data_IF_468539129645
#
_entry.id   IF_468539129645
#
_cell.length_a   1.000
_cell.length_b   1.000
_cell.length_c   1.000
_cell.angle_alpha   90.00
_cell.angle_beta   90.00
_cell.angle_gamma   90.00
#
_symmetry.space_group_name_H-M   'P 1'
#
loop_
_entity.id
_entity.type
_entity.pdbx_description
1 polymer ?
#
# COMPACT_ATOMS: atom_id res chain seq x y z
N UNK A 1 7.65 -2.56 -19.27
CA UNK A 1 8.46 -3.21 -21.02
C UNK A 1 9.07 -4.35 -20.27
N UNK A 2 7.71 -5.34 -21.40
CA UNK A 2 7.57 -6.73 -21.40
C UNK A 2 8.76 -7.28 -22.37
N UNK A 3 9.53 -8.36 -21.46
CA UNK A 3 10.46 -8.74 -22.41
C UNK A 3 9.98 -9.52 -23.74
N UNK A 4 9.98 -8.99 -25.23
CA UNK A 4 9.42 -9.81 -26.22
C UNK A 4 10.17 -10.80 -26.44
N UNK A 5 10.96 -11.38 -25.31
CA UNK A 5 11.61 -13.41 -25.53
C UNK A 5 11.07 -14.34 -24.77
N UNK A 6 9.65 -14.14 -24.12
CA UNK A 6 8.96 -15.32 -23.77
C UNK A 6 8.59 -16.14 -25.10
N UNK A 7 9.76 -17.52 -25.31
CA UNK A 7 8.97 -18.56 -26.11
C UNK A 7 7.66 -18.87 -25.99
N UNK A 8 6.85 -18.94 -26.58
CA UNK A 8 5.60 -19.99 -26.53
C UNK A 8 6.04 -21.16 -26.29
N UNK A 9 5.83 -21.84 -25.40
CA UNK A 9 6.00 -23.26 -25.10
C UNK A 9 5.55 -24.29 -27.02
N UNK A 10 5.82 -24.49 -27.48
CA UNK A 10 5.62 -25.06 -29.06
C UNK A 10 4.97 -26.58 -28.60
N UNK A 11 4.58 -26.97 -28.04
CA UNK A 11 3.66 -28.45 -27.51
C UNK A 11 2.24 -28.43 -27.75
N UNK A 12 1.38 -28.54 -29.08
CA UNK A 12 0.86 -27.94 -29.98
C UNK A 12 -0.56 -27.44 -29.03
N UNK A 13 -1.10 -26.91 -29.44
CA UNK A 13 -2.54 -26.30 -28.96
C UNK A 13 -3.40 -27.53 -27.47
N UNK A 14 -2.42 -26.78 -26.06
CA UNK A 14 -3.07 -27.42 -24.96
C UNK A 14 -4.54 -26.58 -25.11
N UNK A 15 -5.62 -27.54 -25.14
CA UNK A 15 -7.04 -27.41 -25.14
C UNK A 15 -7.27 -27.24 -23.74
N UNK A 16 -6.95 -25.79 -23.18
CA UNK A 16 -7.14 -26.14 -21.72
C UNK A 16 -9.09 -26.36 -20.80
N UNK A 17 -9.07 -27.14 -20.24
CA UNK A 17 -10.33 -27.50 -19.58
C UNK A 17 -10.64 -26.76 -18.94
N UNK A 18 -11.55 -26.00 -18.67
CA UNK A 18 -12.36 -24.50 -17.58
C UNK A 18 -13.37 -25.51 -16.86
N UNK A 19 -12.83 -25.35 -15.36
CA UNK A 19 -13.92 -25.46 -14.62
C UNK A 19 -14.70 -23.55 -14.31
N UNK A 20 -15.33 -23.42 -14.55
CA UNK A 20 -16.29 -22.22 -14.21
C UNK A 20 -17.37 -22.70 -13.15
N UNK A 21 -17.60 -21.23 -12.51
CA UNK A 21 -18.73 -21.19 -11.67
C UNK A 21 -19.22 -19.68 -11.94
N UNK A 22 -20.47 -19.24 -11.89
CA UNK A 22 -20.58 -18.14 -12.16
C UNK A 22 -21.84 -17.60 -10.59
N UNK A 23 -21.36 -16.53 -10.17
CA UNK A 23 -21.86 -16.09 -9.04
C UNK A 23 -22.60 -15.35 -9.18
N UNK A 24 -23.65 -14.94 -8.25
CA UNK A 24 -24.77 -14.40 -7.91
C UNK A 24 -24.83 -13.41 -8.01
N UNK A 25 -25.23 -12.03 -8.45
CA UNK A 25 -24.94 -10.57 -7.82
C UNK A 25 -25.92 -10.14 -6.81
N UNK A 26 -25.49 -9.18 -5.82
CA UNK A 26 -26.03 -8.97 -4.71
C UNK A 26 -25.83 -9.35 -3.51
N UNK A 27 -26.41 -9.40 -2.36
CA UNK A 27 -26.26 -9.81 -0.69
C UNK A 27 -26.40 -11.64 -1.44
N UNK A 28 -25.03 -12.63 -0.73
CA UNK A 28 -25.32 -14.02 -0.40
C UNK A 28 -25.69 -14.24 0.84
N UNK A 29 -26.34 -15.46 1.24
CA UNK A 29 -26.90 -15.28 2.71
C UNK A 29 -27.92 -14.40 3.54
N UNK A 30 -27.09 -13.51 4.58
CA UNK A 30 -27.89 -12.52 5.30
C UNK A 30 -26.74 -11.30 4.78
N UNK A 31 -27.54 -10.17 4.73
CA UNK A 31 -26.50 -8.91 4.69
C UNK A 31 -25.57 -8.82 5.92
N UNK A 32 -24.39 -8.40 5.94
CA UNK A 32 -23.59 -8.09 6.75
C UNK A 32 -23.92 -7.05 8.23
N UNK A 33 -24.86 -5.78 7.43
CA UNK A 33 -25.55 -5.04 7.97
C UNK A 33 -26.47 -3.67 7.06
N UNK A 34 -27.26 -3.31 7.79
CA UNK A 34 -27.98 -2.34 6.73
C UNK A 34 -28.04 -1.03 7.45
N UNK A 35 -27.83 0.25 6.36
CA UNK A 35 -27.40 1.50 6.55
C UNK A 35 -28.06 2.49 5.76
N UNK A 36 -28.34 3.67 6.21
CA UNK A 36 -29.18 4.53 5.81
C UNK A 36 -28.09 5.44 4.97
N UNK A 37 -28.21 5.79 3.80
CA UNK A 37 -27.09 6.59 3.04
C UNK A 37 -26.12 5.43 3.07
N UNK A 38 -24.94 6.14 2.39
CA UNK A 38 -23.65 5.57 1.84
C UNK A 38 -22.62 5.45 3.03
N UNK A 39 -21.55 4.18 2.61
CA UNK A 39 -20.81 4.06 4.03
C UNK A 39 -19.14 3.83 3.37
N UNK A 40 -17.95 4.72 3.59
CA UNK A 40 -16.88 4.56 3.18
C UNK A 40 -16.08 3.17 3.32
N UNK A 41 -16.25 2.60 1.46
CA UNK A 41 -15.29 1.32 1.47
C UNK A 41 -13.98 0.97 1.81
N UNK A 42 -13.62 1.72 2.19
CA UNK A 42 -11.62 1.33 3.14
C UNK A 42 -12.60 0.91 3.70
N UNK A 43 -12.85 1.97 5.00
CA UNK A 43 -13.25 1.86 6.28
C UNK A 43 -14.20 0.58 6.85
N UNK A 44 -14.57 0.02 5.72
CA UNK A 44 -16.05 -0.84 6.00
C UNK A 44 -14.89 -2.37 5.74
N UNK A 45 -14.29 -2.45 4.47
CA UNK A 45 -14.02 -3.21 4.28
C UNK A 45 -12.46 -3.96 4.83
N UNK A 46 -11.90 -2.74 5.49
CA UNK A 46 -10.67 -2.88 6.32
C UNK A 46 -9.35 -3.75 5.49
N UNK A 47 -9.33 -3.53 4.26
CA UNK A 47 -8.21 -4.02 3.44
C UNK A 47 -8.32 -5.65 3.20
N UNK A 48 -9.45 -6.54 4.30
CA UNK A 48 -9.24 -7.73 3.91
C UNK A 48 -9.99 -8.28 2.96
N UNK A 49 -10.62 -7.33 1.75
CA UNK A 49 -11.08 -7.72 0.76
C UNK A 49 -10.98 -6.11 -0.06
N UNK A 50 -10.79 -6.29 -1.51
CA UNK A 50 -11.38 -5.02 -2.33
C UNK A 50 -12.85 -4.76 -2.40
N UNK A 51 -13.96 -5.73 -2.28
CA UNK A 51 -14.85 -5.69 -2.62
C UNK A 51 -16.17 -5.84 -1.88
N UNK A 52 -17.09 -4.44 -2.25
CA UNK A 52 -18.23 -4.08 -1.00
C UNK A 52 -19.56 -4.08 -1.77
N UNK A 53 -20.60 -4.90 -1.54
CA UNK A 53 -21.67 -5.13 -2.01
C UNK A 53 -22.62 -3.64 -1.49
N UNK A 54 -23.36 -2.87 -2.63
CA UNK A 54 -24.26 -2.16 -2.00
C UNK A 54 -25.68 -2.58 -2.60
N UNK A 55 -26.51 -2.83 -1.68
CA UNK A 55 -27.94 -3.36 -2.57
C UNK A 55 -28.88 -2.82 -2.13
N UNK A 56 -29.73 -1.94 -2.84
CA UNK A 56 -31.53 -1.36 -2.31
C UNK A 56 -32.28 -2.34 -3.31
N UNK A 57 -33.54 -1.96 -2.84
CA UNK A 57 -34.77 -2.10 -3.87
C UNK A 57 -35.46 -0.73 -3.94
N UNK A 58 -35.91 -0.75 -5.19
CA UNK A 58 -37.34 0.24 -5.57
C UNK A 58 -38.44 -0.33 -6.10
N UNK A 59 -39.19 0.13 -5.96
CA UNK A 59 -40.62 -0.30 -5.97
C UNK A 59 -40.89 1.00 -7.81
N UNK A 60 -41.28 0.31 -8.75
CA UNK A 60 -41.65 0.99 -9.71
C UNK A 60 -43.02 0.26 -9.83
N UNK A 61 -44.12 1.64 -10.34
CA UNK A 61 -45.34 1.65 -10.61
C UNK A 61 -45.80 1.39 -11.86
N UNK A 62 -46.97 0.68 -11.72
CA UNK A 62 -47.36 -0.08 -13.54
C UNK A 62 -47.58 1.37 -14.56
N UNK A 63 -48.03 2.33 -14.02
CA UNK A 63 -48.23 3.51 -14.69
C UNK A 63 -47.34 4.12 -15.41
N UNK A 64 -46.29 3.80 -15.09
CA UNK A 64 -45.00 4.46 -15.66
C UNK A 64 -44.99 4.56 -16.70
N UNK A 65 -44.86 5.89 -17.53
CA UNK A 65 -44.54 6.08 -19.25
C UNK A 65 -43.63 5.22 -19.40
N UNK A 66 -42.40 4.91 -18.91
CA UNK A 66 -40.89 4.44 -19.85
C UNK A 66 -41.13 2.73 -19.75
N UNK A 67 -42.44 2.12 -19.34
CA UNK A 67 -42.65 0.41 -19.17
C UNK A 67 -43.36 0.69 -20.71
N UNK A 68 -44.67 2.12 -21.21
CA UNK A 68 -45.62 2.25 -22.17
C UNK A 68 -44.78 1.99 -23.69
N UNK A 69 -43.85 3.55 -23.24
CA UNK A 69 -43.17 3.30 -24.58
C UNK A 69 -41.97 2.64 -24.77
N UNK A 70 -41.42 1.57 -24.09
CA UNK A 70 -40.16 0.82 -24.09
C UNK A 70 -38.76 1.79 -23.82
N UNK A 71 -39.23 3.30 -23.44
CA UNK A 71 -37.84 3.60 -23.20
C UNK A 71 -37.30 3.33 -21.71
N UNK A 72 -35.68 3.60 -21.32
CA UNK A 72 -35.39 2.81 -20.28
C UNK A 72 -34.71 4.38 -19.28
N UNK A 73 -35.25 3.70 -18.49
CA UNK A 73 -34.73 5.08 -16.92
C UNK A 73 -32.87 5.14 -17.27
N UNK A 74 -32.39 6.21 -16.72
CA UNK A 74 -30.81 5.79 -16.72
C UNK A 74 -30.43 6.08 -15.30
N UNK A 75 -29.80 5.29 -14.94
CA UNK A 75 -29.34 4.93 -13.33
C UNK A 75 -27.56 6.00 -13.59
N UNK A 76 -28.04 6.76 -12.84
CA UNK A 76 -26.51 7.90 -12.54
C UNK A 76 -25.79 7.43 -11.49
N UNK A 77 -24.46 7.16 -11.51
CA UNK A 77 -23.54 6.85 -9.52
C UNK A 77 -22.74 8.04 -10.12
N UNK A 78 -22.45 8.65 -9.23
CA UNK A 78 -21.13 9.46 -8.85
C UNK A 78 -20.12 8.75 -7.54
N UNK A 79 -19.00 8.22 -8.11
CA UNK A 79 -17.93 7.90 -6.99
C UNK A 79 -16.80 7.96 -6.75
N UNK A 80 -16.63 7.96 -6.15
CA UNK A 80 -14.72 8.52 -5.37
C UNK A 80 -14.08 7.56 -5.92
N UNK A 81 -14.33 6.50 -6.52
CA UNK A 81 -13.19 5.19 -7.01
C UNK A 81 -13.72 3.73 -6.11
N UNK A 82 -12.69 2.77 -6.66
CA UNK A 82 -12.21 2.74 -7.88
C UNK A 82 -12.45 2.06 -9.42
N UNK A 83 -13.56 1.55 -8.65
CA UNK A 83 -14.60 0.59 -9.96
C UNK A 83 -15.89 0.53 -9.41
N UNK A 84 -17.00 0.26 -10.23
CA UNK A 84 -18.13 -0.40 -10.02
C UNK A 84 -18.80 -1.28 -10.93
N UNK A 85 -19.49 -2.08 -10.32
CA UNK A 85 -19.69 -2.73 -11.21
C UNK A 85 -21.93 -3.04 -10.46
N UNK A 86 -22.30 -2.37 -11.83
CA UNK A 86 -23.55 -2.21 -11.27
C UNK A 86 -24.49 -3.30 -11.78
N UNK A 87 -25.42 -3.71 -11.11
CA UNK A 87 -26.55 -5.01 -11.40
C UNK A 87 -28.30 -4.75 -11.21
N UNK A 88 -28.65 -4.89 -12.17
CA UNK A 88 -30.26 -4.57 -11.84
C UNK A 88 -31.00 -6.27 -12.28
N UNK A 89 -31.64 -6.51 -11.31
CA UNK A 89 -32.10 -7.52 -10.83
C UNK A 89 -31.40 -8.55 -10.94
N UNK A 90 -30.21 -8.71 -10.76
CA UNK A 90 -28.86 -9.94 -11.10
C UNK A 90 -28.25 -10.05 -12.25
N UNK A 91 -28.94 -8.80 -13.44
CA UNK A 91 -28.22 -8.87 -14.83
C UNK A 91 -27.29 -8.19 -14.73
N UNK A 92 -26.50 -8.15 -15.65
CA UNK A 92 -24.88 -7.30 -15.23
C UNK A 92 -25.26 -5.96 -16.75
N UNK A 93 -25.47 -4.66 -15.67
CA UNK A 93 -25.78 -3.26 -16.49
C UNK A 93 -24.38 -2.84 -17.14
N UNK A 94 -23.28 -2.64 -16.50
CA UNK A 94 -21.85 -1.82 -17.11
C UNK A 94 -20.66 -1.68 -15.68
N UNK A 95 -20.05 -1.35 -16.21
CA UNK A 95 -18.72 -0.75 -14.98
C UNK A 95 -18.92 0.65 -15.32
N UNK A 96 -18.28 1.07 -14.17
CA UNK A 96 -17.94 2.41 -14.02
C UNK A 96 -16.35 2.10 -13.29
N UNK A 97 -15.43 3.26 -14.03
CA UNK A 97 -14.44 3.47 -13.55
C UNK A 97 -13.34 4.35 -13.44
N UNK A 98 -12.68 5.30 -12.25
CA UNK A 98 -11.62 6.03 -12.42
C UNK A 98 -10.82 5.45 -13.46
N UNK A 99 -9.51 6.15 -13.05
CA UNK A 99 -8.12 5.90 -14.06
C UNK A 99 -6.89 6.20 -12.56
N UNK A 100 -6.19 5.86 -12.93
CA UNK A 100 -5.24 5.78 -11.98
C UNK A 100 -4.37 7.21 -11.51
N UNK A 101 -4.66 8.35 -12.13
CA UNK A 101 -4.99 9.49 -11.56
C UNK A 101 -5.25 10.18 -10.61
N UNK A 102 -6.60 10.06 -11.24
CA UNK A 102 -8.27 10.45 -11.08
C UNK A 102 -9.01 9.16 -10.60
N UNK A 103 -9.38 9.01 -9.57
CA UNK A 103 -9.94 8.01 -8.73
C UNK A 103 -12.13 8.06 -9.61
N UNK A 104 -12.33 9.01 -8.97
CA UNK A 104 -13.52 9.08 -8.60
C UNK A 104 -14.02 9.36 -10.75
N UNK A 105 -15.08 9.04 -10.24
CA UNK A 105 -15.97 8.96 -11.75
C UNK A 105 -17.41 9.01 -11.83
N UNK A 106 -18.12 9.34 -12.78
CA UNK A 106 -19.69 9.26 -13.06
C UNK A 106 -19.95 8.18 -14.10
N UNK A 107 -20.55 6.99 -13.68
CA UNK A 107 -21.46 5.94 -14.15
C UNK A 107 -22.75 6.67 -14.82
N UNK A 108 -22.97 6.60 -16.04
CA UNK A 108 -24.44 6.65 -16.43
C UNK A 108 -24.78 5.29 -17.86
N UNK A 109 -26.24 4.71 -17.13
CA UNK A 109 -26.22 3.65 -18.20
C UNK A 109 -27.79 3.53 -18.29
N UNK A 110 -28.27 3.39 -19.52
CA UNK A 110 -29.97 2.64 -19.78
C UNK A 110 -29.89 1.32 -18.89
N UNK A 111 -31.23 1.86 -17.84
CA UNK A 111 -31.39 0.00 -17.24
C UNK A 111 -32.67 -0.55 -17.16
N UNK A 112 -32.88 -1.67 -17.81
CA UNK A 112 -34.48 -2.25 -17.46
C UNK A 112 -34.70 -2.47 -16.28
N UNK A 113 -35.81 -1.90 -15.88
CA UNK A 113 -36.78 -1.78 -14.74
C UNK A 113 -37.87 -2.63 -15.31
N UNK A 114 -38.97 -3.17 -14.20
CA UNK A 114 -40.47 -4.25 -14.76
C UNK A 114 -41.00 -3.84 -13.26
N UNK A 115 -42.41 -3.50 -13.93
CA UNK A 115 -43.63 -3.36 -12.96
C UNK A 115 -43.22 -3.79 -11.02
N UNK A 116 -43.19 -3.37 -10.21
CA UNK A 116 -43.20 -3.64 -9.25
C UNK A 116 -41.73 -3.70 -8.42
N UNK A 117 -41.39 -4.47 -7.24
CA UNK A 117 -39.92 -4.37 -7.09
C UNK A 117 -38.96 -5.01 -7.83
N UNK A 118 -37.79 -3.64 -7.98
CA UNK A 118 -36.47 -3.90 -8.67
C UNK A 118 -35.39 -3.97 -7.70
N UNK A 119 -34.72 -4.99 -7.73
CA UNK A 119 -32.96 -4.49 -6.95
C UNK A 119 -32.12 -3.93 -7.65
N UNK A 120 -31.55 -2.94 -7.31
CA UNK A 120 -30.13 -2.27 -8.02
C UNK A 120 -29.14 -3.07 -6.78
N UNK A 121 -28.03 -3.99 -7.22
CA UNK A 121 -26.61 -4.31 -6.91
C UNK A 121 -25.51 -3.38 -7.61
N UNK A 122 -24.96 -2.61 -6.52
CA UNK A 122 -23.78 -2.39 -6.90
C UNK A 122 -22.94 -2.78 -6.18
N UNK A 123 -21.78 -3.13 -7.10
CA UNK A 123 -20.56 -4.14 -6.40
C UNK A 123 -19.18 -2.76 -6.67
N UNK A 124 -19.17 -1.60 -5.34
CA UNK A 124 -18.25 -1.34 -5.27
C UNK A 124 -16.36 -2.10 -5.21
N UNK A 125 -15.39 -1.61 -5.58
CA UNK A 125 -14.14 -2.73 -5.68
C UNK A 125 -13.38 -1.15 -5.32
N UNK A 126 -11.79 -1.72 -4.62
CA UNK A 126 -10.75 -1.12 -4.73
C UNK A 126 -9.87 -1.85 -5.35
N UNK A 127 -8.62 -0.80 -6.27
CA UNK A 127 -7.80 -1.26 -6.96
C UNK A 127 -6.17 -0.67 -6.29
N UNK A 128 -5.94 -1.02 -4.84
CA UNK A 128 -4.86 -0.89 -3.76
C UNK A 128 -5.32 0.35 -3.03
N UNK A 129 -4.72 0.79 -2.71
CA UNK A 129 -4.82 2.06 -1.40
C UNK A 129 -3.78 3.13 -1.78
N UNK A 130 -4.30 4.09 -1.67
CA UNK A 130 -3.11 5.70 -2.07
C UNK A 130 -1.99 5.28 -1.20
N UNK A 131 -0.31 5.03 -1.17
CA UNK A 131 0.28 5.36 -0.85
C UNK A 131 1.60 6.20 -0.68
N UNK A 132 0.93 8.16 -1.31
CA UNK A 132 1.47 8.61 -1.66
C UNK A 132 0.67 10.01 -1.66
N UNK A 133 1.21 11.18 -0.72
CA UNK A 133 0.81 12.62 -1.16
C UNK A 133 -0.18 13.38 0.16
N UNK A 134 -0.16 14.21 -0.29
CA UNK A 134 -1.04 14.94 0.91
C UNK A 134 -2.33 14.27 1.73
N UNK A 135 -2.56 13.77 2.95
CA UNK A 135 -3.45 13.34 4.25
C UNK A 135 -3.74 12.15 2.76
N UNK A 136 -2.77 11.45 2.24
CA UNK A 136 -3.69 9.86 1.39
C UNK A 136 -4.58 8.89 2.42
N UNK A 137 -4.05 9.27 3.84
CA UNK A 137 -4.65 8.23 4.44
C UNK A 137 -5.89 8.21 5.03
N UNK A 138 -5.84 10.15 4.92
CA UNK A 138 -7.84 10.53 4.73
C UNK A 138 -8.83 9.90 3.51
N UNK A 139 -8.26 9.59 2.62
CA UNK A 139 -8.98 9.78 1.35
C UNK A 139 -9.84 8.74 1.32
N UNK A 140 -11.17 8.43 0.74
CA UNK A 140 -12.41 7.88 0.56
C UNK A 140 -12.45 7.47 -0.15
N UNK A 141 -13.14 6.44 -0.79
CA UNK A 141 -13.63 5.40 -1.45
C UNK A 141 -15.20 4.92 -1.32
N UNK A 142 -15.39 4.53 -2.62
CA UNK A 142 -17.17 4.26 -2.32
C UNK A 142 -18.05 5.29 -2.91
N UNK A 143 -19.37 5.21 -3.21
CA UNK A 143 -20.52 6.12 -3.61
C UNK A 143 -20.63 7.28 -2.68
N UNK A 144 -21.09 8.28 -3.82
CA UNK A 144 -21.31 9.61 -3.65
C UNK A 144 -22.84 10.17 -3.48
N UNK A 145 -23.54 9.63 -4.74
CA UNK A 145 -24.99 9.71 -5.36
C UNK A 145 -24.93 8.30 -6.03
N UNK A 146 -26.14 7.91 -5.73
CA UNK A 146 -27.46 7.14 -6.62
C UNK A 146 -28.72 7.56 -7.44
N UNK A 147 -29.01 7.84 -8.48
CA UNK A 147 -29.76 8.73 -9.06
C UNK A 147 -30.46 7.73 -10.38
N UNK A 148 -31.71 8.09 -10.33
CA UNK A 148 -32.42 7.72 -11.70
C UNK A 148 -33.32 8.24 -12.14
N UNK A 149 -32.87 8.53 -13.20
CA UNK A 149 -33.70 9.15 -14.43
C UNK A 149 -34.93 8.44 -15.30
N UNK A 150 -35.83 9.48 -15.70
CA UNK A 150 -37.21 9.02 -16.10
C UNK A 150 -38.37 8.37 -15.48
N UNK A 151 -38.46 8.63 -14.80
CA UNK A 151 -39.54 8.44 -13.94
C UNK A 151 -40.54 9.21 -13.82
N UNK A 152 -41.90 9.15 -13.99
CA UNK A 152 -43.12 10.07 -14.87
C UNK A 152 -43.05 11.23 -13.33
N UNK A 153 -42.80 11.08 -12.56
CA UNK A 153 -42.07 12.57 -11.52
C UNK A 153 -40.83 12.76 -10.76
N UNK A 154 -40.25 12.37 -12.07
CA UNK A 154 -38.79 13.12 -12.74
C UNK A 154 -38.05 11.77 -12.16
N UNK A 155 -37.09 12.33 -11.36
CA UNK A 155 -35.67 11.60 -11.04
C UNK A 155 -36.03 11.05 -9.48
N UNK A 156 -35.97 10.00 -9.22
CA UNK A 156 -35.63 8.93 -8.03
C UNK A 156 -34.20 9.30 -7.25
N UNK A 157 -34.18 9.78 -6.05
CA UNK A 157 -32.32 9.83 -5.33
C UNK A 157 -31.98 8.43 -4.41
N UNK A 158 -31.96 7.85 -4.94
CA UNK A 158 -31.31 6.77 -3.66
C UNK A 158 -30.43 7.11 -2.67
N UNK A 159 -29.63 7.42 -2.47
CA UNK A 159 -28.64 8.22 -1.97
C UNK A 159 -28.98 8.15 -0.46
N UNK A 160 -30.08 8.68 -0.35
CA UNK A 160 -30.86 8.49 1.27
C UNK A 160 -31.68 6.96 1.76
N UNK A 161 -31.23 6.13 0.79
CA UNK A 161 -31.99 5.23 0.60
C UNK A 161 -31.70 4.15 1.57
N UNK A 162 -32.40 3.35 2.36
CA UNK A 162 -31.80 2.18 2.84
C UNK A 162 -31.09 1.40 1.65
N UNK A 163 -29.71 0.93 2.73
CA UNK A 163 -29.00 -0.03 1.90
C UNK A 163 -28.38 -1.25 2.56
N UNK A 164 -28.46 -2.11 2.21
CA UNK A 164 -27.53 -3.38 2.50
C UNK A 164 -26.56 -3.79 2.01
N UNK A 165 -25.61 -3.85 2.99
CA UNK A 165 -24.06 -4.45 2.77
C UNK A 165 -23.61 -5.52 2.79
N UNK A 166 -22.74 -6.29 2.18
CA UNK A 166 -22.22 -7.53 2.04
C UNK A 166 -20.45 -7.26 1.73
N UNK A 167 -19.87 -7.48 2.84
CA UNK A 167 -18.17 -7.69 2.56
C UNK A 167 -17.78 -8.30 2.00
N UNK A 168 -17.36 -8.22 0.86
CA UNK A 168 -16.32 -9.43 -0.29
C UNK A 168 -17.57 -10.48 -0.78
N UNK A 169 -16.86 -11.04 -1.71
CA UNK A 169 -17.50 -11.71 -3.10
C UNK A 169 -17.79 -13.33 -2.59
N UNK A 170 -18.86 -13.76 -2.54
CA UNK A 170 -19.04 -15.31 -2.12
C UNK A 170 -18.00 -16.62 -2.24
N UNK A 171 -17.48 -16.07 -3.30
CA UNK A 171 -16.58 -16.85 -3.88
C UNK A 171 -14.69 -16.86 -2.73
N UNK A 172 -14.64 -15.68 -2.11
CA UNK A 172 -13.96 -15.57 -1.09
C UNK A 172 -14.38 -16.29 -0.14
N UNK A 173 -15.33 -15.92 0.25
CA UNK A 173 -16.26 -16.67 1.54
C UNK A 173 -15.83 -18.14 1.76
N UNK A 174 -16.17 -18.70 0.40
CA UNK A 174 -15.77 -19.79 0.18
C UNK A 174 -14.11 -20.74 0.25
N UNK A 175 -13.61 -19.60 -0.05
CA UNK A 175 -12.22 -19.76 -0.50
C UNK A 175 -11.50 -20.59 -1.81
N UNK A 176 -12.77 -20.03 -2.77
CA UNK A 176 -12.45 -21.27 -3.99
C UNK A 176 -11.13 -20.97 -4.08
N UNK A 177 -10.25 -19.95 -4.23
CA UNK A 177 -8.78 -19.96 -4.61
C UNK A 177 -7.99 -20.74 -3.49
N UNK A 178 -8.70 -21.77 -3.04
CA UNK A 178 -7.58 -22.73 -2.39
C UNK A 178 -8.63 -24.15 -2.61
N UNK A 179 -7.54 -25.30 -2.86
CA UNK A 179 -7.84 -26.25 -3.19
C UNK A 179 -8.80 -27.11 -2.44
N UNK A 180 -8.68 -26.92 -1.05
CA UNK A 180 -10.05 -27.23 -0.24
C UNK A 180 -11.02 -26.81 -0.71
N UNK A 181 -11.38 -25.29 -0.84
CA UNK A 181 -12.38 -24.60 -1.41
C UNK A 181 -13.52 -25.34 -2.50
N UNK A 182 -12.20 -25.95 -3.51
CA UNK A 182 -13.05 -26.62 -4.42
C UNK A 182 -14.39 -27.36 -4.20
N UNK A 183 -14.69 -28.25 -3.40
CA UNK A 183 -15.36 -29.24 -3.37
C UNK A 183 -16.58 -28.44 -2.86
N UNK A 184 -16.72 -27.43 -2.04
CA UNK A 184 -17.57 -26.40 -1.80
C UNK A 184 -18.81 -26.08 -2.88
N UNK A 185 -18.61 -26.58 -4.13
CA UNK A 185 -19.63 -25.52 -4.93
C UNK A 185 -19.60 -26.68 -6.53
N UNK A 186 -20.84 -26.70 -7.03
CA UNK A 186 -20.78 -27.53 -8.31
C UNK A 186 -20.05 -27.20 -9.15
N UNK A 187 -18.82 -26.74 -9.69
CA UNK A 187 -18.39 -26.47 -11.27
C UNK A 187 -18.93 -27.03 -12.25
N UNK A 188 -19.05 -26.20 -13.07
CA UNK A 188 -19.27 -26.34 -14.68
C UNK A 188 -18.14 -26.79 -15.69
N UNK A 189 -17.78 -27.69 -16.23
CA UNK A 189 -16.51 -28.28 -16.96
C UNK A 189 -16.61 -27.61 -18.24
N UNK A 190 -16.34 -27.13 -19.02
CA UNK A 190 -16.04 -26.46 -20.56
C UNK A 190 -14.66 -26.47 -20.91
N UNK A 191 -15.06 -26.87 -21.80
CA UNK A 191 -13.64 -26.03 -23.33
C UNK A 191 -13.65 -25.09 -23.51
N UNK A 192 -15.04 -23.93 -23.55
CA UNK A 192 -14.88 -23.27 -24.11
C UNK A 192 -15.87 -21.90 -23.12
N UNK A 193 -15.13 -21.63 -22.20
CA UNK A 193 -15.68 -20.67 -20.98
C UNK A 193 -16.29 -19.74 -21.68
N UNK A 194 -17.47 -19.16 -20.74
CA UNK A 194 -18.27 -17.78 -21.22
C UNK A 194 -17.50 -16.84 -21.91
N UNK A 195 -17.77 -15.91 -22.22
CA UNK A 195 -17.39 -14.56 -22.65
C UNK A 195 -18.47 -13.72 -22.11
N UNK A 196 -17.50 -12.27 -21.65
CA UNK A 196 -18.22 -11.66 -21.42
C UNK A 196 -19.42 -11.30 -20.26
N UNK A 197 -18.93 -12.99 -19.35
CA UNK A 197 -19.75 -13.31 -17.92
C UNK A 197 -19.24 -12.88 -17.55
N UNK A 198 -19.93 -11.29 -16.61
CA UNK A 198 -19.22 -10.69 -14.84
C UNK A 198 -19.63 -11.48 -13.67
N UNK A 199 -18.71 -11.55 -12.85
CA UNK A 199 -19.16 -12.18 -11.91
C UNK A 199 -18.77 -14.06 -11.73
N UNK A 200 -17.09 -14.64 -12.39
CA UNK A 200 -17.19 -15.57 -12.63
C UNK A 200 -16.21 -16.32 -12.24
N UNK A 201 -15.85 -17.37 -11.75
CA UNK A 201 -14.66 -17.59 -11.22
C UNK A 201 -14.54 -18.85 -12.45
N UNK A 202 -12.77 -18.85 -12.54
CA UNK A 202 -12.39 -19.78 -13.54
C UNK A 202 -11.34 -20.53 -12.91
N UNK A 203 -11.28 -22.09 -13.26
CA UNK A 203 -10.62 -22.95 -12.46
C UNK A 203 -9.89 -23.67 -13.99
N UNK A 204 -8.61 -23.68 -13.79
CA UNK A 204 -7.87 -24.96 -14.74
C UNK A 204 -6.80 -25.66 -13.86
N UNK A 205 -6.40 -26.80 -14.29
CA UNK A 205 -5.28 -27.57 -13.75
C UNK A 205 -3.98 -27.67 -14.66
N UNK A 206 -2.86 -27.10 -14.62
CA UNK A 206 -2.24 -27.13 -15.55
C UNK A 206 -0.97 -27.69 -15.11
N UNK A 207 -0.23 -28.83 -15.92
CA UNK A 207 1.25 -29.07 -15.33
C UNK A 207 2.50 -27.74 -15.30
N UNK A 208 3.43 -28.02 -14.40
CA UNK A 208 4.22 -27.14 -14.54
C UNK A 208 4.80 -27.19 -16.26
N UNK A 209 4.97 -25.96 -16.65
CA UNK A 209 6.47 -26.46 -17.85
C UNK A 209 7.34 -26.34 -17.84
N UNK A 210 8.62 -27.07 -18.30
CA UNK A 210 9.61 -27.65 -18.27
C UNK A 210 10.74 -26.43 -18.03
N UNK A 211 11.84 -26.69 -17.68
CA UNK A 211 12.74 -25.82 -16.85
C UNK A 211 12.90 -24.78 -15.82
N UNK A 212 13.50 -23.67 -15.73
CA UNK A 212 13.84 -22.61 -14.34
C UNK A 212 13.90 -21.66 -14.75
N UNK A 213 13.57 -20.79 -16.09
CA UNK A 213 12.98 -19.78 -16.68
C UNK A 213 11.77 -19.06 -15.64
N UNK A 214 12.13 -18.06 -15.37
CA UNK A 214 10.60 -17.34 -15.14
C UNK A 214 9.17 -17.39 -15.65
N UNK A 215 7.78 -17.61 -15.39
CA UNK A 215 6.63 -17.94 -15.81
C UNK A 215 5.71 -16.60 -16.05
N UNK A 216 5.28 -16.64 -16.69
CA UNK A 216 4.06 -15.32 -17.00
C UNK A 216 3.02 -15.96 -17.92
N UNK A 217 1.45 -15.05 -16.44
CA UNK A 217 0.48 -15.85 -17.33
C UNK A 217 -0.49 -14.71 -18.24
N UNK A 218 -0.08 -15.17 -19.83
CA UNK A 218 -0.79 -14.50 -20.24
C UNK A 218 -2.59 -14.15 -20.17
N UNK A 219 -2.69 -13.11 -19.33
CA UNK A 219 -4.16 -12.67 -19.41
C UNK A 219 -4.76 -11.53 -20.50
N UNK A 220 -3.94 -11.54 -21.69
CA UNK A 220 -4.53 -10.96 -22.96
C UNK A 220 -5.30 -11.48 -24.04
N UNK A 221 -6.13 -11.37 -24.08
CA UNK A 221 -7.43 -11.51 -25.24
C UNK A 221 -6.30 -11.98 -26.71
N UNK A 222 -5.18 -11.57 -26.72
CA UNK A 222 -4.77 -11.45 -27.97
C UNK A 222 -4.26 -12.18 -29.13
N UNK A 223 -5.26 -12.95 -30.03
CA UNK A 223 -5.12 -13.87 -30.91
C UNK A 223 -4.14 -12.36 -32.32
N UNK A 224 -3.39 -11.87 -31.93
CA UNK A 224 -2.69 -11.33 -32.69
C UNK A 224 -1.88 -11.74 -34.03
N UNK A 225 -2.55 -11.75 -34.97
CA UNK A 225 -2.04 -11.94 -36.42
C UNK A 225 -1.03 -10.88 -36.61
N UNK A 226 0.29 -11.13 -36.82
CA UNK A 226 1.17 -9.81 -37.11
C UNK A 226 1.66 -9.71 -38.51
N UNK A 227 0.93 -8.93 -39.19
CA UNK A 227 1.45 -8.13 -39.91
C UNK A 227 2.36 -7.41 -39.81
N UNK A 228 3.77 -7.84 -41.11
CA UNK A 228 5.27 -7.26 -40.47
C UNK A 228 4.92 -5.67 -41.05
N UNK A 229 5.48 -4.70 -39.76
CA UNK A 229 5.53 -3.19 -39.85
C UNK A 229 7.09 -3.65 -39.74
N UNK A 230 8.62 -3.05 -40.27
CA UNK A 230 9.52 -3.14 -39.99
C UNK A 230 10.19 -1.60 -40.02
N UNK A 231 10.44 -1.16 -38.49
CA UNK A 231 10.79 0.26 -38.16
C UNK A 231 12.37 -0.48 -37.84
N UNK A 232 12.75 -0.16 -38.55
CA UNK A 232 14.23 0.08 -37.43
C UNK A 232 14.66 0.79 -36.26
N UNK A 233 15.04 0.40 -35.74
CA UNK A 233 15.55 1.23 -34.52
C UNK A 233 16.71 0.87 -34.15
N UNK A 234 17.48 1.81 -34.32
CA UNK A 234 19.15 2.01 -33.74
C UNK A 234 18.86 2.96 -32.61
N UNK A 235 18.92 1.83 -31.53
CA UNK A 235 19.77 2.43 -30.14
C UNK A 235 20.35 1.75 -29.36
N UNK A 236 21.90 1.60 -29.36
CA UNK A 236 22.56 1.39 -28.35
C UNK A 236 22.28 0.75 -26.95
N UNK A 237 21.98 -0.46 -26.17
CA UNK A 237 21.95 -0.64 -25.04
C UNK A 237 22.83 -0.52 -23.93
N UNK A 238 23.12 0.49 -23.36
CA UNK A 238 23.61 0.65 -22.61
C UNK A 238 23.25 0.27 -21.14
N UNK A 239 23.56 -0.89 -20.71
CA UNK A 239 23.03 -1.29 -19.64
C UNK A 239 23.34 -0.69 -18.47
N UNK A 240 22.47 -0.07 -17.66
CA UNK A 240 22.71 0.53 -16.26
C UNK A 240 22.22 -0.38 -15.37
N UNK A 241 23.18 -1.10 -14.80
CA UNK A 241 22.72 -1.40 -13.18
C UNK A 241 22.27 -0.49 -12.61
N UNK A 242 20.88 -0.51 -11.75
CA UNK A 242 20.44 0.15 -11.47
C UNK A 242 20.76 0.31 -9.26
N UNK A 243 21.46 1.16 -9.32
CA UNK A 243 21.37 2.00 -7.93
C UNK A 243 22.77 1.29 -7.36
N UNK A 244 24.07 1.49 -7.19
CA UNK A 244 25.14 2.08 -6.17
C UNK A 244 24.36 3.02 -5.22
N UNK A 245 23.91 3.14 -3.74
CA UNK A 245 24.09 4.42 -3.02
C UNK A 245 25.24 5.29 -3.23
N UNK A 246 24.65 6.21 -3.37
CA UNK A 246 25.78 7.94 -4.00
C UNK A 246 26.87 7.38 -3.26
N UNK A 247 28.09 7.68 -4.05
CA UNK A 247 29.66 8.04 -2.86
C UNK A 247 29.32 9.46 -1.84
N UNK A 248 28.17 10.24 -2.27
CA UNK A 248 27.88 11.65 -1.57
C UNK A 248 26.94 10.96 -0.42
N UNK A 249 25.74 10.16 -0.10
CA UNK A 249 24.57 9.34 0.61
C UNK A 249 26.03 8.81 1.74
N UNK A 250 26.91 7.97 1.20
CA UNK A 250 28.10 6.94 2.35
C UNK A 250 28.64 8.40 3.18
N UNK A 251 29.18 9.58 2.35
CA UNK A 251 29.95 10.34 2.51
C UNK A 251 28.85 11.20 3.98
N UNK A 252 27.50 11.54 3.57
CA UNK A 252 26.68 11.74 4.85
C UNK A 252 26.67 11.05 5.76
N UNK A 253 26.29 9.96 5.64
CA UNK A 253 26.00 8.91 7.12
C UNK A 253 27.52 9.14 7.67
N UNK A 254 28.14 8.98 6.83
CA UNK A 254 29.88 9.05 8.14
C UNK A 254 29.79 10.20 8.48
N UNK A 255 29.30 11.45 7.98
CA UNK A 255 29.71 12.96 8.52
C UNK A 255 28.69 13.02 9.65
N UNK A 256 27.49 12.65 9.47
CA UNK A 256 26.73 12.58 10.77
C UNK A 256 26.40 11.58 11.81
N UNK A 257 27.70 10.74 11.37
CA UNK A 257 27.42 9.79 12.72
C UNK A 257 28.54 10.37 13.81
N UNK A 258 29.89 10.92 12.77
CA UNK A 258 30.89 11.67 13.42
C UNK A 258 30.62 13.25 14.60
N UNK A 259 29.44 13.42 13.75
CA UNK A 259 29.28 14.95 14.48
C UNK A 259 28.38 15.09 15.61
N UNK A 260 27.04 13.88 15.05
CA UNK A 260 26.27 13.39 16.09
C UNK A 260 26.89 12.43 17.35
N UNK A 261 27.59 11.66 17.36
CA UNK A 261 28.07 10.51 18.20
C UNK A 261 29.19 11.10 18.64
N UNK A 262 30.45 11.27 18.22
CA UNK A 262 31.56 11.57 18.28
C UNK A 262 31.97 12.75 18.53
N UNK A 263 31.53 13.82 17.86
CA UNK A 263 31.90 15.16 18.43
C UNK A 263 31.17 15.52 19.62
N UNK A 264 29.86 15.30 19.52
CA UNK A 264 28.77 15.61 20.77
C UNK A 264 29.68 15.21 22.38
N UNK A 265 30.30 13.30 22.32
CA UNK A 265 30.56 12.75 23.24
C UNK A 265 31.96 13.24 23.60
N UNK A 266 32.46 13.96 22.52
CA UNK A 266 33.77 14.59 23.06
C UNK A 266 33.64 15.94 23.92
N UNK A 267 32.69 16.41 23.46
CA UNK A 267 32.19 18.01 24.14
C UNK A 267 31.83 17.36 25.28
N UNK A 268 30.92 16.61 25.49
CA UNK A 268 30.53 15.96 27.01
C UNK A 268 31.67 15.75 28.39
N UNK A 269 32.27 14.68 27.48
CA UNK A 269 33.46 14.19 28.36
C UNK A 269 34.45 15.35 28.33
N UNK A 270 35.04 16.40 27.37
CA UNK A 270 36.25 17.20 27.62
C UNK A 270 35.08 18.25 28.29
N UNK A 271 34.22 18.74 28.51
CA UNK A 271 33.73 19.81 29.46
C UNK A 271 33.35 19.18 31.03
N UNK A 272 32.98 17.86 31.33
CA UNK A 272 33.38 17.22 32.63
C UNK A 272 35.11 17.52 32.95
N UNK A 273 36.00 16.88 31.79
CA UNK A 273 37.37 16.95 32.21
C UNK A 273 37.78 18.40 32.63
N UNK A 274 37.31 19.90 32.20
CA UNK A 274 37.71 20.88 32.22
C UNK A 274 36.44 20.99 33.55
N UNK A 275 35.58 20.18 33.96
CA UNK A 275 34.95 21.09 35.01
C UNK A 275 34.13 22.38 34.49
N UNK A 276 33.50 22.09 33.25
CA UNK A 276 32.76 23.27 32.44
C UNK A 276 31.26 22.68 32.85
N UNK A 277 30.16 22.64 33.69
CA UNK A 277 29.12 22.45 34.26
C UNK A 277 27.96 23.05 33.13
N UNK A 278 28.51 24.04 32.59
CA UNK A 278 27.45 24.84 31.82
C UNK A 278 27.70 23.74 30.02
N UNK A 279 28.44 23.59 29.91
CA UNK A 279 28.87 22.94 28.62
C UNK A 279 28.19 21.46 28.67
N UNK A 280 28.65 20.70 30.02
CA UNK A 280 27.75 19.71 29.90
C UNK A 280 26.20 19.59 30.11
N UNK A 281 25.76 20.77 31.06
CA UNK A 281 24.35 21.06 30.98
C UNK A 281 23.87 21.18 29.17
N UNK A 282 24.21 22.12 28.71
CA UNK A 282 23.62 22.52 27.94
C UNK A 282 23.89 20.75 26.65
N UNK A 283 24.69 19.91 26.36
CA UNK A 283 25.01 19.08 25.81
C UNK A 283 24.21 17.75 26.22
N UNK A 284 23.93 17.80 27.21
CA UNK A 284 23.05 16.29 27.87
C UNK A 284 21.92 15.66 27.12
N UNK A 285 21.33 16.88 27.17
CA UNK A 285 19.68 16.79 26.36
C UNK A 285 20.15 16.02 25.48
N UNK A 286 20.89 16.41 24.27
CA UNK A 286 21.21 15.93 23.20
C UNK A 286 21.35 14.15 22.89
N UNK A 287 22.56 13.81 23.73
CA UNK A 287 23.18 12.59 24.45
C UNK A 287 21.85 11.38 24.74
N UNK A 288 21.12 12.25 25.90
CA UNK A 288 19.68 11.23 25.79
C UNK A 288 18.67 11.26 25.27
N UNK A 289 18.47 11.78 23.98
CA UNK A 289 17.80 11.94 23.16
C UNK A 289 18.34 10.52 21.93
N UNK A 290 19.56 10.84 21.89
CA UNK A 290 20.40 9.82 21.15
C UNK A 290 20.57 8.94 21.69
N UNK A 291 20.47 8.24 22.88
CA UNK A 291 20.56 7.23 23.55
C UNK A 291 19.12 6.40 24.00
N UNK A 292 17.81 7.29 23.49
CA UNK A 292 16.40 6.83 23.48
C UNK A 292 16.16 6.42 21.77
N UNK A 293 16.53 7.37 20.86
CA UNK A 293 16.65 6.65 20.07
C UNK A 293 17.11 5.86 19.78
N UNK A 294 18.41 5.53 19.68
CA UNK A 294 19.01 4.13 19.49
C UNK A 294 18.32 3.18 20.13
N UNK A 295 17.78 3.10 21.54
CA UNK A 295 16.86 2.07 22.04
C UNK A 295 15.83 1.82 21.62
N UNK A 296 14.87 2.83 21.20
CA UNK A 296 13.93 2.67 20.63
C UNK A 296 13.82 1.94 19.10
N UNK A 297 14.54 2.52 18.15
CA UNK A 297 14.50 1.99 17.02
C UNK A 297 14.99 0.36 17.08
N UNK A 298 15.69 0.00 17.71
CA UNK A 298 16.47 -1.40 18.22
C UNK A 298 15.20 -2.35 18.31
N UNK A 299 14.36 -1.62 19.84
CA UNK A 299 12.98 -2.74 19.95
C UNK A 299 12.41 -2.26 18.73
N UNK A 300 11.76 -1.57 18.09
CA UNK A 300 10.86 -1.77 17.54
C UNK A 300 11.44 -2.22 15.60
N UNK A 301 12.66 -2.42 15.12
CA UNK A 301 12.84 -2.95 13.89
C UNK A 301 13.47 -4.29 14.87
N UNK A 302 13.28 -4.91 15.96
CA UNK A 302 13.56 -6.07 16.21
C UNK A 302 12.34 -7.24 16.33
N UNK A 303 10.99 -5.84 16.35
CA UNK A 303 9.89 -6.70 16.80
C UNK A 303 9.31 -6.98 15.51
N UNK A 304 8.70 -7.55 15.41
CA UNK A 304 7.35 -8.01 13.70
C UNK A 304 6.33 -7.76 13.88
N UNK A 305 6.23 -6.39 15.41
CA UNK A 305 5.05 -6.55 15.64
C UNK A 305 4.79 -5.27 14.80
N UNK A 306 5.59 -3.96 14.40
CA UNK A 306 5.81 -2.78 13.86
C UNK A 306 5.57 -2.87 12.40
N UNK A 307 4.49 -1.61 12.12
CA UNK A 307 4.32 -1.77 10.37
C UNK A 307 5.59 -0.61 10.00
N UNK A 308 6.67 -1.21 8.61
CA UNK A 308 7.15 -0.21 8.57
C UNK A 308 6.71 1.05 8.50
N UNK A 309 5.63 2.08 8.30
CA UNK A 309 5.22 3.28 8.71
C UNK A 309 5.82 4.02 9.90
N UNK A 310 5.40 3.00 11.15
CA UNK A 310 5.59 3.40 12.24
C UNK A 310 7.16 2.94 12.46
N UNK A 311 8.18 2.13 11.53
CA UNK A 311 9.50 2.12 12.09
C UNK A 311 9.71 3.55 11.84
N UNK A 312 9.72 4.37 10.85
CA UNK A 312 9.87 5.50 9.72
C UNK A 312 9.64 6.57 10.67
N UNK A 313 8.29 6.49 10.91
CA UNK A 313 8.04 7.92 11.73
C UNK A 313 8.67 7.93 13.37
N UNK A 314 9.55 6.55 14.23
CA UNK A 314 10.16 6.55 15.03
C UNK A 314 11.48 8.02 15.13
N UNK A 315 12.21 7.48 14.39
CA UNK A 315 13.79 8.20 14.08
C UNK A 315 12.94 10.28 13.57
N UNK A 316 12.15 9.95 12.80
CA UNK A 316 11.36 11.19 12.55
C UNK A 316 10.92 12.02 13.66
N UNK A 317 10.86 11.54 14.92
CA UNK A 317 9.96 12.11 15.70
C UNK A 317 11.05 12.68 16.34
N UNK A 318 12.18 11.85 16.44
CA UNK A 318 13.55 12.27 17.77
C UNK A 318 14.12 13.45 16.90
N UNK A 319 14.25 13.65 15.73
CA UNK A 319 14.85 14.52 14.78
C UNK A 319 14.07 15.40 15.15
N UNK A 320 12.51 15.95 14.98
CA UNK A 320 11.90 17.07 15.13
C UNK A 320 12.41 17.72 16.62
N UNK A 321 12.03 16.40 17.81
CA UNK A 321 12.67 16.80 19.20
C UNK A 321 14.12 17.36 19.28
N UNK A 322 15.37 16.77 18.22
CA UNK A 322 16.53 17.16 18.53
C UNK A 322 16.84 18.74 18.13
N UNK A 323 16.50 19.22 16.68
CA UNK A 323 16.28 20.37 16.51
C UNK A 323 15.51 21.71 17.33
N UNK A 324 14.66 21.17 18.45
CA UNK A 324 14.38 22.03 19.97
C UNK A 324 15.77 22.16 20.19
N UNK A 325 16.23 20.77 20.59
CA UNK A 325 17.58 21.18 21.64
C UNK A 325 18.64 21.58 20.65
N UNK A 326 18.95 21.60 19.77
CA UNK A 326 19.84 21.97 19.36
C UNK A 326 19.80 23.82 19.19
N UNK A 327 18.46 24.09 19.10
CA UNK A 327 17.91 25.25 19.13
C UNK A 327 18.14 26.48 20.43
N UNK A 328 17.92 24.99 21.69
CA UNK A 328 18.39 25.81 23.34
C UNK A 328 19.90 25.76 23.45
N UNK A 329 20.31 24.59 22.84
CA UNK A 329 21.78 24.43 22.98
C UNK A 329 22.62 26.07 21.96
N UNK A 330 22.30 26.20 20.73
CA UNK A 330 22.95 27.46 20.61
C UNK A 330 22.46 28.69 20.87
N UNK A 331 20.93 28.99 21.53
CA UNK A 331 21.44 29.81 22.30
C UNK A 331 22.00 29.70 23.65
N UNK A 332 22.13 29.18 24.33
CA UNK A 332 22.74 28.52 25.70
C UNK A 332 24.52 29.00 25.44
N UNK A 333 24.82 28.62 24.27
CA UNK A 333 26.40 28.40 24.20
C UNK A 333 26.87 30.29 23.15
N UNK A 334 25.65 30.88 22.95
CA UNK A 334 25.76 32.24 22.07
C UNK A 334 25.79 33.24 22.41
N UNK A 335 24.57 33.33 23.57
CA UNK A 335 24.20 34.32 24.12
C UNK A 335 24.16 34.54 25.52
N UNK A 336 24.51 33.47 26.46
CA UNK A 336 24.41 33.54 27.77
C UNK A 336 26.21 33.22 27.87
N UNK A 337 27.19 32.79 26.99
CA UNK A 337 28.55 32.47 27.59
C UNK A 337 29.40 33.17 27.21
N UNK A 338 29.97 34.23 27.41
CA UNK A 338 30.94 35.66 27.31
C UNK A 338 32.41 34.95 27.46
N UNK A 339 33.55 35.45 26.80
CA UNK A 339 35.33 34.94 27.15
C UNK A 339 35.72 36.19 27.96
N UNK A 340 36.40 35.65 28.77
CA UNK A 340 37.05 36.87 29.65
C UNK A 340 38.17 37.32 28.58
N UNK A 341 38.27 38.59 29.08
CA UNK A 341 39.34 39.91 28.44
C UNK A 341 40.79 38.98 28.60
N UNK A 342 41.24 38.01 29.31
CA UNK A 342 42.73 37.03 29.80
C UNK A 342 42.29 35.63 29.56
N UNK A 343 41.53 35.12 28.54
CA UNK A 343 41.28 33.89 28.23
C UNK A 343 42.63 33.20 27.77
N UNK A 344 42.75 31.86 28.06
CA UNK A 344 44.10 31.38 27.98
C UNK A 344 43.81 31.10 25.84
N UNK A 345 44.38 30.69 25.27
CA UNK A 345 44.40 29.69 23.94
C UNK A 345 43.15 28.94 24.50
N UNK A 346 43.67 28.23 25.21
CA UNK A 346 43.10 26.39 25.31
C UNK A 346 41.63 27.05 25.75
N UNK A 347 41.12 27.67 26.68
CA UNK A 347 40.01 28.22 26.72
C UNK A 347 39.17 28.80 25.42
N UNK A 348 39.74 29.82 24.59
CA UNK A 348 39.44 30.09 23.39
C UNK A 348 39.05 29.28 22.39
N UNK A 349 40.00 28.36 21.94
CA UNK A 349 39.59 27.18 21.50
C UNK A 349 38.10 26.47 22.06
N UNK A 350 38.30 25.96 22.89
CA UNK A 350 37.07 25.28 23.42
C UNK A 350 35.87 25.91 23.48
N UNK A 351 36.16 26.75 23.75
CA UNK A 351 34.69 27.84 23.41
C UNK A 351 34.14 27.95 22.18
N UNK A 352 34.81 28.14 20.77
CA UNK A 352 34.65 28.17 19.75
C UNK A 352 34.19 26.74 19.31
N UNK A 353 34.86 26.08 19.71
CA UNK A 353 34.48 24.31 19.65
C UNK A 353 33.16 24.09 19.75
N UNK A 354 32.81 24.51 21.05
CA UNK A 354 31.48 24.10 21.65
C UNK A 354 30.21 24.92 20.32
N UNK A 355 30.57 26.30 20.37
CA UNK A 355 29.25 26.76 19.42
C UNK A 355 29.58 26.34 17.53
N UNK A 356 30.58 25.90 17.19
CA UNK A 356 31.15 25.50 16.29
C UNK A 356 30.21 23.87 16.22
N UNK A 357 30.52 22.89 17.11
CA UNK A 357 29.23 21.99 17.28
C UNK A 357 27.89 21.98 17.36
N UNK A 358 27.29 23.11 17.94
CA UNK A 358 26.19 23.26 18.08
C UNK A 358 25.37 23.77 16.80
N UNK A 359 25.80 24.66 16.19
CA UNK A 359 25.21 24.95 14.55
C UNK A 359 25.99 24.08 13.49
N UNK A 360 26.77 22.85 13.41
CA UNK A 360 27.22 21.99 12.60
C UNK A 360 25.80 20.84 13.17
N UNK A 361 25.19 20.44 14.24
CA UNK A 361 24.35 19.39 14.80
C UNK A 361 23.23 20.24 14.42
N UNK A 362 22.68 21.42 14.49
CA UNK A 362 21.57 22.08 14.09
C UNK A 362 21.56 22.11 12.62
N UNK A 363 22.50 21.99 11.89
CA UNK A 363 22.43 22.12 10.09
C UNK A 363 22.22 20.67 9.86
N UNK A 364 22.57 19.99 10.51
CA UNK A 364 22.55 18.58 10.05
C UNK A 364 21.63 18.23 10.47
N UNK A 365 20.79 18.44 11.50
CA UNK A 365 19.15 18.00 11.75
C UNK A 365 17.85 18.36 10.96
N UNK A 366 18.46 19.74 10.45
CA UNK A 366 17.51 20.38 9.86
C UNK A 366 17.49 19.68 8.40
N UNK A 367 18.95 19.84 7.58
CA UNK A 367 18.71 18.78 6.89
C UNK A 367 18.15 17.75 6.65
N UNK A 368 18.21 16.95 7.70
CA UNK A 368 17.44 15.39 7.70
C UNK A 368 16.10 15.53 7.90
N UNK A 369 15.21 16.61 8.24
CA UNK A 369 13.97 16.94 8.40
C UNK A 369 13.39 17.34 6.70
N UNK A 370 14.50 17.70 5.94
CA UNK A 370 13.53 18.59 4.61
C UNK A 370 14.34 17.37 3.60
N UNK A 371 14.94 16.66 3.78
CA UNK A 371 15.43 15.10 3.10
C UNK A 371 14.65 13.80 3.10
N UNK A 372 13.36 14.03 3.43
CA UNK A 372 12.92 12.57 3.58
C UNK A 372 13.17 11.38 2.08
N UNK A 373 13.53 11.64 1.40
CA UNK A 373 14.48 10.67 0.46
C UNK A 373 15.62 9.83 0.52
N UNK A 374 16.51 10.43 1.46
CA UNK A 374 17.65 10.02 2.12
C UNK A 374 17.14 8.71 3.08
N UNK A 375 16.46 9.18 3.89
CA UNK A 375 15.31 8.71 5.30
C UNK A 375 14.88 7.33 4.95
N UNK A 376 14.29 7.73 3.67
CA UNK A 376 13.26 6.19 3.07
C UNK A 376 14.11 5.54 2.49
N UNK A 377 14.94 5.94 1.57
CA UNK A 377 15.97 5.21 1.30
C UNK A 377 17.25 3.92 2.61
N UNK A 378 17.00 4.69 3.90
CA UNK A 378 18.08 3.87 4.51
C UNK A 378 17.27 3.15 4.71
N UNK A 379 15.98 3.56 5.66
CA UNK A 379 14.88 2.43 6.45
C UNK A 379 14.69 1.33 5.30
N UNK A 380 14.28 1.89 4.24
CA UNK A 380 14.23 0.32 3.00
C UNK A 380 15.88 -0.32 3.18
N UNK A 381 16.51 0.16 3.05
CA UNK A 381 18.10 -0.57 3.37
C UNK A 381 18.63 -1.23 4.66
N UNK A 382 17.91 -0.59 5.81
CA UNK A 382 17.71 -1.43 7.02
C UNK A 382 17.07 -2.87 6.89
N UNK A 383 15.63 -2.06 6.82
CA UNK A 383 14.82 -3.61 6.82
C UNK A 383 14.89 -4.74 5.92
N UNK A 384 15.95 -4.41 4.64
CA UNK A 384 16.57 -5.43 3.96
C UNK A 384 17.43 -6.18 4.59
N UNK A 385 18.26 -5.39 5.19
CA UNK A 385 19.69 -6.07 6.43
C UNK A 385 18.80 -7.04 7.31
N UNK A 386 18.02 -6.47 8.14
CA UNK A 386 17.67 -6.75 9.11
C UNK A 386 16.45 -8.64 8.89
N UNK A 387 15.96 -8.70 7.46
CA UNK A 387 14.92 -9.32 6.89
C UNK A 387 16.33 -10.42 6.59
N UNK A 388 17.50 -10.33 5.82
CA UNK A 388 18.51 -11.12 5.16
C UNK A 388 19.31 -11.54 6.80
N UNK A 389 19.63 -11.12 7.76
CA UNK A 389 19.51 -11.56 8.93
C UNK A 389 18.95 -12.37 9.43
N UNK A 390 17.71 -12.18 9.41
CA UNK A 390 16.46 -13.09 10.15
C UNK A 390 16.29 -14.53 9.63
N UNK A 391 16.51 -14.60 8.43
CA UNK A 391 16.12 -15.49 7.09
C UNK A 391 17.58 -16.39 7.53
N UNK A 392 18.69 -15.88 7.80
CA UNK A 392 20.23 -16.22 8.18
C UNK A 392 20.31 -17.48 9.70
N UNK A 393 19.56 -16.10 10.28
CA UNK A 393 18.86 -17.00 11.46
C UNK A 393 17.94 -18.58 11.66
N UNK A 394 17.08 -18.11 10.22
CA UNK A 394 16.46 -19.30 10.21
C UNK A 394 16.85 -20.68 9.63
N UNK A 395 17.60 -20.43 8.56
CA UNK A 395 18.49 -21.31 7.93
C UNK A 395 19.93 -21.73 8.62
N UNK A 396 19.93 -21.94 9.89
CA UNK A 396 20.61 -22.69 10.92
C UNK A 396 20.48 -24.01 11.02
N UNK A 397 20.81 -25.17 10.61
CA UNK A 397 20.35 -26.27 10.80
C UNK A 397 20.43 -26.37 12.57
N UNK A 398 19.44 -26.87 12.92
CA UNK A 398 19.00 -27.44 14.18
C UNK A 398 19.58 -29.09 14.06
N UNK A 399 20.45 -29.26 14.81
CA UNK A 399 21.48 -30.42 15.52
C UNK A 399 20.42 -31.50 16.10
N UNK A 400 19.95 -32.45 15.67
CA UNK A 400 18.69 -33.21 16.40
C UNK A 400 20.02 -34.09 17.58
N UNK A 401 19.38 -34.64 18.43
CA UNK A 401 20.38 -35.55 19.52
C UNK A 401 20.72 -36.67 18.73
N UNK A 402 22.11 -37.32 19.08
CA UNK A 402 22.22 -38.70 18.34
C UNK A 402 21.57 -39.55 19.66
N UNK A 403 20.56 -40.61 18.83
CA UNK A 403 20.62 -41.81 19.92
C UNK A 403 21.45 -42.93 19.42
N UNK A 404 22.11 -43.26 20.39
CA UNK A 404 23.09 -44.06 20.42
C UNK A 404 22.18 -45.59 20.65
N UNK A 405 22.88 -46.55 20.20
CA UNK A 405 21.47 -48.33 20.46
C UNK A 405 22.68 -48.61 21.14
N UNK A 406 21.92 -49.35 22.18
CA UNK A 406 22.45 -50.33 22.83
C UNK A 406 23.39 -51.39 22.50
N UNK A 407 24.73 -51.75 22.71
CA UNK A 407 25.36 -52.80 22.61
C UNK A 407 24.95 -54.10 23.30
N UNK A 408 24.03 -54.99 22.98
CA UNK A 408 24.39 -56.17 23.03
C UNK A 408 25.93 -57.12 23.55
N UNK A 409 26.00 -56.89 24.07
CA UNK A 409 27.34 -58.53 24.91
C UNK A 409 27.23 -58.16 26.12
#
# INVERSE_FOLDING_TARGET
>A
MIDENLQQSNKGAVTFKWDVLKENAGIWGEADFVKTGFVDLINTTKDTTDYLWHTTSIYVGENEEFLKNGSKPVLLINSTGHALHAFVNQEYQGTGTGNGTHSPFFFKNPIPLRPGKNEIALLCLTVGLPTAGPFYDFLRAGLISVKIKGFNNGTVDLSSSAWSYKIGVQGEQLKLYQGDGWSSVKWTTTSEPPKGQALTWYKAVVDAPSGDEPIGLDISRKKTVYKNVTREANSSLTNQEIFKGSRLFRMYVIVGTAVDLFLLLAYVLGGFARGDEHAVRSATPHLFLLSCQILTENVISGLSLFSPPVRALVPMIYTVRRIFVDVDWIHDVWLNKTLSATASLRDIIWYWFGKGIAVANLGYFSMNLFLPRAFEKYLQQKGEIHAKSAEEKRSSPINKPQSSEKKIE
#
